data_IF_323473375384
#
_entry.id   IF_323473375384
#
_cell.length_a   1.000
_cell.length_b   1.000
_cell.length_c   1.000
_cell.angle_alpha   90.00
_cell.angle_beta   90.00
_cell.angle_gamma   90.00
#
_symmetry.space_group_name_H-M   'P 1'
#
loop_
_entity.id
_entity.type
_entity.pdbx_description
1 polymer ?
#
# COMPACT_ATOMS: atom_id res chain seq x y z
N UNK A 1 -8.93 -19.08 13.80
CA UNK A 1 -8.77 -17.73 12.99
C UNK A 1 -8.89 -18.42 11.71
N UNK A 2 -9.11 -18.18 10.71
CA UNK A 2 -9.53 -19.02 9.48
C UNK A 2 -7.90 -18.04 8.29
N UNK A 3 -7.23 -19.34 7.85
CA UNK A 3 -6.13 -18.44 7.63
C UNK A 3 -6.21 -17.53 5.78
N UNK A 4 -6.76 -16.49 6.35
CA UNK A 4 -6.46 -15.21 5.26
C UNK A 4 -6.87 -14.19 6.17
N UNK A 5 -6.66 -12.91 5.09
CA UNK A 5 -6.32 -11.68 5.67
C UNK A 5 -7.57 -11.41 4.65
N UNK A 6 -8.50 -10.53 4.94
CA UNK A 6 -9.17 -9.93 4.31
C UNK A 6 -8.85 -8.68 3.53
N UNK A 7 -8.31 -7.80 4.98
CA UNK A 7 -8.16 -6.03 4.83
C UNK A 7 -7.00 -5.85 5.13
N UNK A 8 -5.96 -5.19 4.37
CA UNK A 8 -5.07 -4.52 5.04
C UNK A 8 -4.96 -2.53 4.87
N UNK A 9 -5.36 -1.93 6.17
CA UNK A 9 -5.39 -1.09 5.90
C UNK A 9 -3.81 -0.15 6.49
N UNK A 10 -3.50 0.72 5.57
CA UNK A 10 -2.64 1.62 5.40
C UNK A 10 -2.72 3.02 5.86
N UNK A 11 -2.03 3.37 7.04
CA UNK A 11 -2.01 4.49 7.21
C UNK A 11 -1.37 5.65 6.82
N UNK A 12 -2.56 6.69 6.66
CA UNK A 12 -1.77 8.00 5.74
C UNK A 12 -1.90 8.93 6.46
N UNK A 13 -0.81 10.63 6.15
CA UNK A 13 -0.97 11.67 6.49
C UNK A 13 -2.19 12.62 5.56
N UNK A 14 -1.77 12.13 4.01
CA UNK A 14 -3.16 12.81 3.33
C UNK A 14 -3.40 11.83 2.24
N UNK A 15 -4.62 11.83 2.83
CA UNK A 15 -5.81 10.25 1.75
C UNK A 15 -5.44 11.14 0.42
N UNK A 16 -6.06 12.12 0.18
CA UNK A 16 -6.12 12.50 -1.39
C UNK A 16 -4.94 12.45 -2.15
N UNK A 17 -3.26 12.78 -1.63
CA UNK A 17 -2.48 12.47 -2.15
C UNK A 17 -2.23 11.09 -2.15
N UNK A 18 -2.39 9.89 -1.33
CA UNK A 18 -1.86 9.14 -1.33
C UNK A 18 -3.16 8.12 -2.05
N UNK A 19 -4.29 8.30 -2.78
CA UNK A 19 -5.23 8.00 -3.47
C UNK A 19 -4.65 8.27 -4.63
N UNK A 20 -4.52 9.62 -4.90
CA UNK A 20 -3.76 9.65 -6.40
C UNK A 20 -2.47 8.82 -6.73
N UNK A 21 -1.48 8.37 -5.16
CA UNK A 21 -0.34 7.32 -6.01
C UNK A 21 -0.80 6.47 -7.04
N UNK A 22 -1.73 6.09 -5.70
CA UNK A 22 -2.48 4.53 -6.08
C UNK A 22 -3.47 4.28 -7.14
N UNK A 23 -4.28 5.47 -7.43
CA UNK A 23 -4.95 5.36 -8.37
C UNK A 23 -4.71 5.79 -9.76
N UNK A 24 -4.02 6.70 -9.51
CA UNK A 24 -3.91 7.71 -10.85
C UNK A 24 -2.08 7.22 -11.11
N UNK A 25 -1.70 7.02 -9.90
CA UNK A 25 -0.07 6.63 -10.16
C UNK A 25 0.01 5.09 -10.50
N UNK A 26 -0.78 4.42 -9.61
CA UNK A 26 -0.13 2.70 -10.00
C UNK A 26 -1.28 1.85 -10.73
N UNK A 27 -2.20 3.03 -11.27
CA UNK A 27 -3.99 2.66 -11.84
C UNK A 27 -5.07 1.37 -11.26
N UNK A 28 -4.93 1.62 -9.88
CA UNK A 28 -5.49 0.98 -9.22
C UNK A 28 -6.69 1.40 -8.88
N UNK A 29 -8.23 0.38 -9.63
CA UNK A 29 -9.11 1.02 -9.39
C UNK A 29 -9.78 0.86 -7.87
N UNK A 30 -10.58 1.91 -8.13
CA UNK A 30 -11.52 2.52 -6.72
C UNK A 30 -12.30 3.25 -6.89
N UNK A 31 -13.51 3.71 -5.64
CA UNK A 31 -14.76 4.80 -6.32
C UNK A 31 -13.61 5.89 -5.38
N UNK A 32 -12.69 5.87 -4.90
CA UNK A 32 -12.29 7.24 -3.92
C UNK A 32 -12.33 7.21 -2.77
N UNK A 33 -12.75 8.63 -2.14
CA UNK A 33 -12.89 8.70 -0.92
C UNK A 33 -14.38 8.64 -0.50
N UNK A 34 -14.85 7.54 0.30
CA UNK A 34 -16.40 7.05 1.35
C UNK A 34 -16.16 7.74 1.93
N UNK A 35 -17.40 7.79 2.58
CA UNK A 35 -17.61 7.62 4.36
C UNK A 35 -17.75 9.26 4.77
N UNK A 36 -17.82 10.53 3.92
CA UNK A 36 -16.83 11.87 4.62
C UNK A 36 -18.44 12.38 5.08
N UNK A 37 -19.78 11.62 4.86
CA UNK A 37 -20.67 11.97 5.77
C UNK A 37 -20.11 11.65 7.17
N UNK A 38 -19.87 11.06 7.92
CA UNK A 38 -19.19 10.52 9.22
C UNK A 38 -18.12 11.44 9.62
N UNK A 39 -18.38 12.12 10.20
CA UNK A 39 -17.40 13.51 10.50
C UNK A 39 -16.29 13.11 11.43
N UNK A 40 -17.05 12.34 12.17
CA UNK A 40 -16.01 12.05 13.48
C UNK A 40 -15.66 13.58 14.17
N UNK A 41 -14.95 13.10 15.69
CA UNK A 41 -14.55 14.28 16.76
C UNK A 41 -13.25 13.77 17.39
N UNK A 42 -13.12 14.66 18.07
CA UNK A 42 -11.65 14.44 19.12
C UNK A 42 -11.51 12.43 19.60
N UNK A 43 -12.59 11.79 19.67
CA UNK A 43 -12.69 10.52 20.64
C UNK A 43 -13.41 9.87 19.69
N UNK A 44 -13.98 9.97 18.44
CA UNK A 44 -14.50 9.16 17.37
C UNK A 44 -14.05 9.51 16.02
N UNK A 45 -13.25 8.22 15.52
CA UNK A 45 -13.13 8.85 14.16
C UNK A 45 -14.00 8.87 13.21
N UNK A 46 -13.04 10.13 12.27
CA UNK A 46 -13.68 10.30 10.55
C UNK A 46 -13.80 8.66 9.76
N UNK A 47 -15.03 8.64 9.32
CA UNK A 47 -15.05 7.85 8.08
C UNK A 47 -14.99 7.50 6.90
N UNK A 48 -14.33 8.54 6.89
CA UNK A 48 -13.60 8.83 5.58
C UNK A 48 -12.38 7.79 5.09
N UNK A 49 -12.21 7.31 3.91
CA UNK A 49 -11.45 6.17 3.68
C UNK A 49 -11.86 6.12 2.16
N UNK A 50 -10.22 5.40 1.91
CA UNK A 50 -10.44 4.56 0.15
C UNK A 50 -9.89 3.61 0.69
N UNK A 51 -10.81 2.24 -0.35
CA UNK A 51 -10.85 1.43 -0.24
C UNK A 51 -10.43 0.57 -2.19
N UNK A 52 -9.12 -0.18 -2.29
CA UNK A 52 -9.36 -0.43 -3.11
C UNK A 52 -9.90 -2.52 -2.88
N UNK A 53 -10.50 -2.94 -4.16
CA UNK A 53 -10.87 -4.32 -4.16
C UNK A 53 -9.39 -5.12 -4.62
N UNK A 54 -9.34 -5.75 -4.40
CA UNK A 54 -7.72 -6.68 -4.77
C UNK A 54 -8.61 -7.59 -5.42
N UNK A 55 -7.43 -8.49 -6.26
CA UNK A 55 -8.24 -9.73 -6.87
C UNK A 55 -8.43 -10.90 -5.52
N UNK A 56 -8.69 -11.47 -5.65
CA UNK A 56 -9.44 -12.57 -4.55
C UNK A 56 -9.82 -12.33 -3.31
N UNK A 57 -10.46 -11.20 -3.18
CA UNK A 57 -11.43 -10.88 -2.27
C UNK A 57 -10.32 -9.53 -1.03
N UNK A 58 -9.17 -10.20 -1.28
CA UNK A 58 -8.17 -8.60 -0.19
C UNK A 58 -8.56 -7.23 -0.61
N UNK A 59 -9.08 -6.63 0.57
CA UNK A 59 -9.01 -5.04 0.24
C UNK A 59 -8.13 -4.48 0.78
N UNK A 60 -7.31 -3.58 -0.05
CA UNK A 60 -6.29 -2.53 0.44
C UNK A 60 -6.91 -1.16 0.65
N UNK A 61 -6.82 -0.84 1.92
CA UNK A 61 -7.88 0.23 2.46
C UNK A 61 -6.71 1.37 3.29
N UNK A 62 -7.01 3.02 2.99
CA UNK A 62 -6.31 4.13 3.24
C UNK A 62 -7.12 4.82 3.99
N UNK A 63 -6.41 5.19 5.49
CA UNK A 63 -7.44 5.13 6.27
C UNK A 63 -6.73 6.50 7.10
N UNK A 64 -6.96 8.11 7.36
CA UNK A 64 -6.02 8.65 7.74
C UNK A 64 -5.33 8.42 8.79
N UNK A 65 -4.00 8.54 9.68
CA UNK A 65 -3.54 7.84 10.16
C UNK A 65 -3.72 8.41 11.66
N UNK A 66 -4.24 9.49 12.03
CA UNK A 66 -4.93 9.98 13.18
C UNK A 66 -6.21 9.41 13.11
N UNK A 67 -6.98 9.07 12.14
CA UNK A 67 -8.15 8.33 12.50
C UNK A 67 -8.09 6.39 12.89
N UNK A 68 -6.76 6.38 11.99
CA UNK A 68 -6.63 4.59 12.48
C UNK A 68 -6.41 4.65 13.90
N UNK A 69 -5.79 5.53 14.26
CA UNK A 69 -5.08 5.72 16.22
C UNK A 69 -6.75 5.41 16.66
N UNK A 70 -7.25 6.73 16.57
CA UNK A 70 -8.23 6.71 17.17
C UNK A 70 -9.19 5.88 17.16
N UNK A 71 -9.64 5.08 16.33
CA UNK A 71 -10.61 3.79 15.63
C UNK A 71 -9.99 2.42 16.46
N UNK A 72 -8.58 2.64 16.73
CA UNK A 72 -7.73 1.68 17.20
C UNK A 72 -7.86 1.82 18.92
N UNK A 73 -7.87 2.93 19.30
CA UNK A 73 -7.60 3.15 20.86
C UNK A 73 -6.34 3.53 21.32
N UNK A 74 -5.35 4.09 20.50
CA UNK A 74 -3.73 3.82 20.31
C UNK A 74 -3.71 5.33 20.08
N UNK A 75 -2.06 5.26 20.90
CA UNK A 75 -1.24 6.58 20.56
C UNK A 75 -0.93 6.89 19.40
N UNK A 76 -1.03 8.18 18.67
CA UNK A 76 -0.30 8.10 17.45
C UNK A 76 1.12 7.93 17.22
N UNK A 77 1.80 7.18 16.38
CA UNK A 77 3.07 6.68 16.63
C UNK A 77 3.72 7.09 15.42
N UNK A 78 5.02 6.94 15.49
CA UNK A 78 6.31 7.00 14.45
C UNK A 78 6.17 6.28 13.15
N UNK A 79 5.96 6.23 12.14
CA UNK A 79 6.06 5.22 11.11
C UNK A 79 7.28 4.57 10.94
N UNK A 80 7.19 3.58 10.54
CA UNK A 80 8.99 2.63 10.53
C UNK A 80 7.44 1.67 8.72
N UNK A 81 8.96 2.03 8.04
CA UNK A 81 9.12 1.10 6.95
C UNK A 81 9.94 -0.07 7.09
N UNK A 82 10.34 -0.44 8.39
CA UNK A 82 10.92 -1.67 8.65
C UNK A 82 10.25 -2.64 9.05
N UNK A 83 8.83 -2.50 9.95
CA UNK A 83 8.74 -3.86 10.17
C UNK A 83 7.23 -4.71 9.70
N UNK A 84 7.24 -4.62 7.77
CA UNK A 84 6.39 -5.33 7.47
C UNK A 84 6.83 -4.74 5.95
N UNK A 85 6.33 -5.40 4.90
CA UNK A 85 6.40 -5.12 4.13
C UNK A 85 5.65 -6.01 3.02
N UNK A 86 4.56 -5.01 1.53
CA UNK A 86 3.69 -5.52 0.91
C UNK A 86 4.87 -6.08 -0.54
N UNK A 87 4.25 -7.43 -0.68
CA UNK A 87 4.56 -8.12 -1.70
C UNK A 87 3.88 -8.21 -3.07
N UNK A 88 4.04 -7.70 -4.22
CA UNK A 88 3.92 -8.03 -5.40
C UNK A 88 4.19 -9.11 -6.69
N UNK A 89 3.67 -9.89 -7.02
CA UNK A 89 4.57 -10.74 -7.56
C UNK A 89 3.83 -10.57 -9.06
N UNK A 90 4.98 -10.30 -10.10
CA UNK A 90 4.42 -9.83 -11.48
C UNK A 90 4.89 -10.97 -12.45
N UNK A 91 4.53 -11.20 -14.03
CA UNK A 91 4.64 -12.52 -14.63
C UNK A 91 6.46 -12.75 -15.27
N UNK A 92 6.98 -11.29 -15.11
CA UNK A 92 8.58 -11.79 -15.60
C UNK A 92 10.03 -10.31 -14.92
N UNK A 93 10.32 -10.56 -15.34
CA UNK A 93 11.75 -9.49 -15.29
C UNK A 93 11.35 -8.27 -15.71
N UNK A 94 11.40 -8.30 -16.87
CA UNK A 94 10.45 -6.72 -17.42
C UNK A 94 9.44 -6.22 -16.86
N UNK A 95 8.45 -6.79 -16.09
CA UNK A 95 7.50 -5.78 -15.48
C UNK A 95 7.79 -5.56 -13.94
N UNK A 96 8.91 -6.56 -13.46
CA UNK A 96 9.28 -6.12 -12.48
C UNK A 96 9.90 -4.27 -12.95
N UNK A 97 11.04 -4.13 -13.53
CA UNK A 97 11.18 -2.91 -13.78
C UNK A 97 10.25 -1.83 -14.63
N UNK A 98 9.12 -2.00 -15.35
CA UNK A 98 7.90 -1.62 -15.86
C UNK A 98 7.48 -0.62 -14.41
N UNK A 99 7.35 -1.81 -13.56
CA UNK A 99 6.56 -0.99 -12.62
C UNK A 99 7.38 -0.31 -11.62
N UNK A 100 8.65 -0.79 -11.44
CA UNK A 100 9.54 -0.22 -10.69
C UNK A 100 9.67 1.64 -10.87
N UNK A 101 9.30 1.71 -12.20
CA UNK A 101 9.93 3.16 -12.44
C UNK A 101 8.51 3.68 -13.03
N UNK A 102 7.53 3.31 -12.91
CA UNK A 102 6.18 3.76 -13.04
C UNK A 102 5.60 3.88 -11.15
N UNK A 103 6.33 3.12 -10.32
CA UNK A 103 6.41 3.91 -9.01
C UNK A 103 6.81 4.96 -8.63
N UNK A 104 8.01 4.90 -9.41
CA UNK A 104 8.98 5.96 -9.07
C UNK A 104 8.42 7.46 -9.53
N UNK A 105 7.89 7.38 -10.80
CA UNK A 105 7.06 8.32 -11.32
C UNK A 105 5.55 9.18 -10.80
N UNK A 106 5.30 8.44 -10.14
CA UNK A 106 4.25 8.13 -8.79
C UNK A 106 4.58 9.09 -7.96
N UNK A 107 5.91 9.20 -7.85
CA UNK A 107 6.64 9.82 -6.13
C UNK A 107 6.85 8.71 -5.20
N UNK A 108 7.09 7.25 -5.58
CA UNK A 108 7.48 6.69 -5.02
C UNK A 108 9.14 7.13 -4.65
N UNK A 109 10.00 6.13 -3.55
CA UNK A 109 11.48 6.73 -3.19
C UNK A 109 11.77 4.85 -3.20
N UNK A 110 12.35 4.94 -4.73
CA UNK A 110 13.20 3.42 -4.46
C UNK A 110 14.40 3.28 -3.66
N UNK A 111 13.95 2.20 -2.75
CA UNK A 111 15.40 1.72 -1.72
C UNK A 111 16.33 1.06 -2.20
N UNK A 112 15.87 -0.27 -3.19
CA UNK A 112 16.64 -1.04 -3.45
C UNK A 112 15.87 -1.29 -4.67
N UNK A 113 16.83 -0.96 -5.73
CA UNK A 113 16.93 -1.17 -7.47
C UNK A 113 16.82 -2.88 -7.62
N UNK A 114 15.70 -3.50 -8.66
CA UNK A 114 15.79 -4.73 -8.83
C UNK A 114 16.80 -5.22 -9.20
N UNK A 115 17.09 -6.12 -8.65
CA UNK A 115 18.57 -7.43 -8.81
C UNK A 115 17.48 -8.76 -8.82
N UNK A 116 18.96 -9.20 -9.21
CA UNK A 116 19.04 -11.01 -8.46
C UNK A 116 19.16 -10.93 -7.27
N UNK A 117 17.78 -12.05 -6.65
CA UNK A 117 18.17 -12.51 -5.21
C UNK A 117 18.00 -14.00 -4.93
N UNK A 118 18.38 -14.17 -4.36
CA UNK A 118 18.80 -15.69 -3.74
C UNK A 118 17.42 -17.00 -3.71
N UNK A 119 17.61 -17.88 -4.60
CA UNK A 119 16.58 -19.09 -5.10
C UNK A 119 16.10 -18.62 -6.85
N UNK A 120 17.08 -16.95 -7.86
CA UNK A 120 16.52 -17.23 -8.60
C UNK A 120 15.56 -15.86 -8.72
N UNK A 121 15.20 -15.03 -7.37
CA UNK A 121 13.95 -14.32 -7.55
C UNK A 121 14.76 -12.72 -7.67
N UNK A 122 13.92 -12.49 -8.76
CA UNK A 122 14.45 -10.87 -9.25
C UNK A 122 13.39 -10.06 -8.86
N UNK A 123 14.13 -9.01 -7.95
CA UNK A 123 12.85 -8.28 -7.40
C UNK A 123 13.14 -6.90 -6.57
N UNK A 124 12.74 -5.91 -6.85
CA UNK A 124 12.81 -4.08 -6.24
C UNK A 124 12.53 -3.98 -5.06
N UNK A 125 12.78 -2.84 -4.48
CA UNK A 125 11.59 -2.03 -2.93
C UNK A 125 11.41 -0.84 -3.56
N UNK A 126 10.35 -0.44 -3.46
CA UNK A 126 10.42 1.02 -3.06
C UNK A 126 9.23 1.25 -1.74
N UNK A 127 9.26 2.78 -1.27
CA UNK A 127 8.37 3.28 -0.19
C UNK A 127 7.38 4.32 -1.29
N UNK A 128 6.27 4.16 -0.55
CA UNK A 128 4.99 5.19 -1.24
C UNK A 128 5.14 5.96 -0.60
N UNK A 129 4.01 7.05 -0.55
CA UNK A 129 4.48 8.59 -0.49
C UNK A 129 4.11 8.52 0.99
N UNK A 130 3.75 7.50 1.65
CA UNK A 130 4.14 7.65 3.31
C UNK A 130 4.94 6.70 4.01
N UNK A 131 5.67 6.02 3.08
CA UNK A 131 6.90 5.19 3.68
C UNK A 131 6.63 3.77 3.50
N UNK A 132 5.66 3.45 2.87
CA UNK A 132 4.54 1.94 3.04
C UNK A 132 5.82 1.11 2.21
N UNK A 133 6.47 0.22 2.42
CA UNK A 133 7.36 -0.47 2.03
C UNK A 133 6.87 -1.89 0.86
N UNK A 134 7.48 -1.73 -0.28
CA UNK A 134 6.47 -2.56 -1.25
C UNK A 134 8.04 -3.38 -2.07
N UNK A 135 7.50 -4.96 -2.40
CA UNK A 135 8.44 -5.86 -3.06
C UNK A 135 7.76 -5.72 -4.23
N UNK A 136 8.37 -5.42 -5.15
CA UNK A 136 7.90 -5.90 -6.60
C UNK A 136 8.75 -7.15 -7.14
N UNK A 137 8.22 -8.17 -6.99
CA UNK A 137 8.86 -9.89 -7.19
C UNK A 137 8.21 -10.19 -8.40
N UNK A 138 9.58 -11.02 -9.63
CA UNK A 138 9.38 -12.32 -10.06
C UNK A 138 9.96 -13.02 -9.25
N UNK A 139 9.34 -14.57 -9.41
CA UNK A 139 10.08 -15.59 -8.64
C UNK A 139 9.90 -16.73 -10.08
N UNK A 140 10.86 -17.60 -10.61
CA UNK A 140 10.48 -17.86 -11.56
C UNK A 140 9.98 -19.63 -10.79
N UNK A 141 9.51 -19.76 -9.46
CA UNK A 141 8.91 -20.67 -8.93
C UNK A 141 7.29 -20.63 -8.65
N UNK A 142 7.35 -19.49 -8.72
CA UNK A 142 5.81 -18.79 -8.50
C UNK A 142 5.10 -18.46 -9.83
N UNK A 143 3.84 -18.65 -10.46
CA UNK A 143 4.05 -18.60 -11.98
C UNK A 143 2.52 -17.47 -11.65
#
# INVERSE_FOLDING_TARGET
>A
MEAHISVITLAVTDLEKSLAFYRDGLGLPTKGIIGTEFKGDKTHPSGAVVMFELQHGLILALYPRSELAKDANLSVGVASSTEFSLGHIVKSKQEVDALMKRAQAAGAIVTDEAHERPWGIYSGYFQDVDGHLWEVIWNPNVG
#
